data_IF_065786911073
#
_entry.id   IF_065786911073
#
_cell.length_a   1.000
_cell.length_b   1.000
_cell.length_c   1.000
_cell.angle_alpha   90.00
_cell.angle_beta   90.00
_cell.angle_gamma   90.00
#
_symmetry.space_group_name_H-M   'P 1'
#
loop_
_entity.id
_entity.type
_entity.pdbx_description
1 polymer ?
#
# COMPACT_ATOMS: atom_id res chain seq x y z
N UNK A 1 9.79 -28.60 -27.13
CA UNK A 1 10.18 -27.45 -27.34
C UNK A 1 9.42 -26.75 -25.97
N UNK A 2 10.02 -26.20 -25.02
CA UNK A 2 9.45 -25.69 -23.61
C UNK A 2 8.52 -24.66 -24.43
N UNK A 3 7.55 -24.33 -24.32
CA UNK A 3 6.51 -23.77 -24.60
C UNK A 3 7.04 -22.06 -23.64
N UNK A 4 7.30 -20.88 -24.42
CA UNK A 4 7.48 -20.21 -23.51
C UNK A 4 6.25 -19.12 -23.06
N UNK A 5 5.77 -19.52 -21.94
CA UNK A 5 4.36 -19.15 -21.58
C UNK A 5 4.50 -17.94 -20.80
N UNK A 6 3.51 -17.54 -20.20
CA UNK A 6 3.02 -15.98 -19.26
C UNK A 6 3.74 -16.90 -17.84
N UNK A 7 3.07 -17.83 -17.38
CA UNK A 7 3.64 -17.60 -16.08
C UNK A 7 5.02 -18.45 -15.73
N UNK A 8 6.03 -18.96 -16.64
CA UNK A 8 7.75 -18.82 -16.86
C UNK A 8 8.12 -17.42 -16.60
N UNK A 9 7.37 -15.72 -17.30
CA UNK A 9 7.51 -14.64 -17.37
C UNK A 9 7.49 -14.19 -16.21
N UNK A 10 6.17 -14.64 -15.56
CA UNK A 10 5.99 -14.30 -14.33
C UNK A 10 6.73 -15.06 -13.30
N UNK A 11 7.09 -15.92 -12.97
CA UNK A 11 7.56 -16.71 -12.03
C UNK A 11 9.26 -16.29 -12.03
N UNK A 12 9.96 -15.99 -13.51
CA UNK A 12 10.99 -14.96 -13.38
C UNK A 12 10.83 -13.63 -12.83
N UNK A 13 9.97 -12.82 -13.03
CA UNK A 13 9.82 -11.44 -12.31
C UNK A 13 9.90 -11.60 -10.92
N UNK A 14 9.18 -12.83 -10.61
CA UNK A 14 8.61 -12.77 -9.03
C UNK A 14 10.30 -12.65 -8.51
N UNK A 15 11.26 -14.18 -8.94
CA UNK A 15 12.40 -14.37 -8.61
C UNK A 15 13.33 -12.88 -8.57
N UNK A 16 13.08 -11.73 -9.51
CA UNK A 16 13.50 -10.74 -9.70
C UNK A 16 13.21 -9.62 -8.82
N UNK A 17 11.89 -9.68 -7.92
CA UNK A 17 11.35 -9.54 -6.70
C UNK A 17 11.95 -9.47 -5.59
N UNK A 18 11.91 -11.20 -5.32
CA UNK A 18 12.71 -11.67 -4.30
C UNK A 18 14.26 -11.70 -4.32
N UNK A 19 15.36 -11.10 -5.15
CA UNK A 19 16.63 -10.98 -4.77
C UNK A 19 16.83 -9.30 -4.95
N UNK A 20 15.67 -8.79 -5.37
CA UNK A 20 15.82 -7.36 -4.53
C UNK A 20 15.10 -7.10 -2.93
N UNK A 21 14.66 -7.79 -2.13
CA UNK A 21 14.32 -8.00 -0.78
C UNK A 21 13.25 -8.10 -0.89
N UNK A 22 11.95 -7.68 -1.42
CA UNK A 22 10.77 -8.29 -1.68
C UNK A 22 10.35 -9.26 -0.97
N UNK A 23 9.12 -9.60 -0.39
CA UNK A 23 8.29 -10.44 0.14
C UNK A 23 7.64 -10.67 -1.21
N UNK A 24 7.92 -12.28 -1.49
CA UNK A 24 6.50 -12.85 -2.60
C UNK A 24 5.81 -14.14 -2.16
N UNK A 25 4.65 -13.12 -2.23
CA UNK A 25 3.28 -14.08 -1.92
C UNK A 25 2.46 -14.64 -3.64
N UNK A 26 2.34 -15.48 -3.31
CA UNK A 26 1.03 -16.51 -4.51
C UNK A 26 -0.16 -15.43 -3.70
N UNK A 27 -1.24 -14.51 -4.93
CA UNK A 27 -2.10 -14.76 -4.77
C UNK A 27 -3.63 -15.47 -4.12
N UNK A 28 -3.35 -16.47 -4.11
CA UNK A 28 -4.24 -17.68 -3.81
C UNK A 28 -3.83 -17.94 -2.19
N UNK A 29 -2.56 -17.29 -1.94
CA UNK A 29 -2.63 -17.59 -0.15
C UNK A 29 -2.89 -16.64 0.58
N UNK A 30 -3.57 -15.53 0.07
CA UNK A 30 -4.16 -13.96 0.77
C UNK A 30 -5.17 -13.98 0.21
N UNK A 31 -5.94 -14.49 -0.77
CA UNK A 31 -7.34 -14.46 -0.84
C UNK A 31 -8.04 -14.78 0.07
N UNK A 32 -9.84 -14.19 0.13
CA UNK A 32 -10.10 -14.37 1.09
C UNK A 32 -10.44 -15.52 1.64
N UNK A 33 -11.04 -16.04 2.94
CA UNK A 33 -11.23 -16.96 3.76
C UNK A 33 -9.75 -18.20 3.44
N UNK A 34 -8.36 -17.72 3.05
CA UNK A 34 -7.52 -18.06 3.41
C UNK A 34 -7.41 -17.75 5.01
N UNK A 35 -6.22 -18.71 5.78
CA UNK A 35 -5.43 -18.10 6.95
C UNK A 35 -4.72 -16.58 7.05
N UNK A 36 -3.98 -16.48 5.98
CA UNK A 36 -3.26 -15.48 5.41
C UNK A 36 -3.89 -14.07 4.59
N UNK A 37 -5.49 -14.52 4.66
CA UNK A 37 -6.07 -13.23 3.75
C UNK A 37 -5.94 -12.15 4.39
N UNK A 38 -5.75 -11.38 2.92
CA UNK A 38 -5.40 -9.54 3.12
C UNK A 38 -5.88 -9.06 2.20
N UNK A 39 -6.48 -9.90 1.14
CA UNK A 39 -7.57 -9.65 0.58
C UNK A 39 -9.22 -9.41 0.93
N UNK A 40 -9.72 -8.67 0.37
CA UNK A 40 -11.36 -8.76 0.94
C UNK A 40 -12.19 -9.05 -0.40
N UNK A 41 -12.19 -8.82 -1.47
CA UNK A 41 -12.54 -9.41 -2.76
C UNK A 41 -12.39 -10.80 -2.99
N UNK A 42 -13.63 -11.71 -2.61
CA UNK A 42 -12.94 -13.02 -3.38
C UNK A 42 -12.86 -13.19 -4.80
N UNK A 43 -13.03 -12.25 -6.06
CA UNK A 43 -12.68 -12.21 -7.26
C UNK A 43 -11.48 -11.26 -7.36
N UNK A 44 -10.76 -11.06 -6.29
CA UNK A 44 -9.36 -10.51 -6.43
C UNK A 44 -9.43 -8.87 -7.02
N UNK A 45 -10.39 -8.16 -7.20
CA UNK A 45 -10.51 -6.54 -7.28
C UNK A 45 -10.00 -6.14 -6.64
N UNK A 46 -9.25 -6.44 -5.42
CA UNK A 46 -8.47 -5.65 -4.43
C UNK A 46 -7.29 -4.79 -4.87
N UNK A 47 -7.64 -3.77 -5.53
CA UNK A 47 -6.23 -2.77 -5.87
C UNK A 47 -5.07 -2.15 -4.81
N UNK A 48 -5.50 -2.25 -4.02
CA UNK A 48 -4.89 -2.24 -2.67
C UNK A 48 -5.53 -2.93 -1.15
N UNK A 49 -4.42 -3.31 -0.57
CA UNK A 49 -4.54 -4.39 0.50
C UNK A 49 -4.52 -3.46 1.47
N UNK A 50 -5.64 -2.50 2.11
CA UNK A 50 -5.90 -2.01 3.45
C UNK A 50 -4.92 -2.19 4.93
N UNK A 51 -4.82 -3.39 4.96
CA UNK A 51 -4.59 -3.79 6.24
C UNK A 51 -2.69 -3.34 5.78
N UNK A 52 -2.26 -4.12 5.11
CA UNK A 52 -0.55 -3.53 5.18
C UNK A 52 -0.54 -1.84 4.95
N UNK A 53 -1.29 -1.42 4.33
CA UNK A 53 -1.38 0.27 4.32
C UNK A 53 -1.09 0.54 5.76
N UNK A 54 -2.52 0.57 6.15
CA UNK A 54 -2.42 0.95 7.60
C UNK A 54 -1.39 0.78 8.89
N UNK A 55 -1.09 -0.78 8.55
CA UNK A 55 0.54 -0.67 9.53
C UNK A 55 1.69 -0.20 8.80
N UNK A 56 1.79 0.39 7.44
CA UNK A 56 2.81 0.77 6.97
C UNK A 56 2.57 2.03 7.23
N UNK A 57 1.56 3.33 7.58
CA UNK A 57 1.31 3.96 7.79
C UNK A 57 1.61 4.28 9.72
N UNK A 58 1.64 3.39 10.10
CA UNK A 58 1.71 3.45 11.56
C UNK A 58 3.36 2.93 11.83
N UNK A 59 3.62 2.09 11.17
CA UNK A 59 5.35 1.67 10.97
C UNK A 59 6.07 3.19 10.81
N UNK A 60 5.74 3.65 9.61
CA UNK A 60 6.33 5.29 8.90
C UNK A 60 6.51 6.20 9.76
N UNK A 61 5.16 6.39 10.99
CA UNK A 61 5.00 7.47 11.26
C UNK A 61 4.32 7.66 12.49
N UNK A 62 5.68 7.18 13.58
CA UNK A 62 5.30 6.63 15.21
C UNK A 62 4.97 7.85 15.90
N UNK A 63 5.35 9.22 15.59
CA UNK A 63 4.68 9.67 16.17
C UNK A 63 3.31 10.69 15.95
N UNK A 64 2.81 10.29 15.18
CA UNK A 64 1.18 10.44 14.33
C UNK A 64 0.27 9.82 15.13
N UNK A 65 -0.55 10.90 15.68
CA UNK A 65 -1.81 9.91 16.71
C UNK A 65 -2.66 8.88 15.69
N UNK A 66 -3.18 8.16 16.22
CA UNK A 66 -4.17 7.42 15.31
C UNK A 66 -5.42 8.31 14.33
N UNK A 67 -5.70 8.80 14.65
CA UNK A 67 -7.13 9.88 14.26
C UNK A 67 -6.26 10.49 12.88
N UNK A 68 -4.57 10.86 12.98
CA UNK A 68 -4.40 11.26 11.75
C UNK A 68 -3.96 10.37 10.53
N UNK A 69 -3.28 9.26 10.85
CA UNK A 69 -3.06 7.83 10.24
C UNK A 69 -5.11 7.45 9.52
N UNK A 70 -5.61 7.23 10.33
CA UNK A 70 -6.94 7.14 9.87
C UNK A 70 -7.26 8.25 8.23
N UNK A 71 -7.31 9.77 8.99
CA UNK A 71 -7.06 10.51 7.91
C UNK A 71 -6.47 10.36 6.46
N UNK A 72 -5.11 10.14 6.76
CA UNK A 72 -3.96 9.79 5.35
C UNK A 72 -5.16 8.32 4.81
N UNK A 73 -5.23 7.53 5.70
CA UNK A 73 -5.67 6.28 5.08
C UNK A 73 -6.47 6.35 4.02
N UNK A 74 -7.56 7.23 4.90
CA UNK A 74 -9.16 7.54 3.71
C UNK A 74 -8.58 8.26 2.89
N UNK A 75 -7.38 9.13 3.00
CA UNK A 75 -7.24 10.11 1.79
C UNK A 75 -6.62 9.65 0.73
N UNK A 76 -5.67 8.31 1.19
CA UNK A 76 -4.88 7.42 0.43
C UNK A 76 -6.29 6.31 -0.82
N UNK A 77 -6.96 5.77 -0.22
CA UNK A 77 -8.03 4.97 -0.86
C UNK A 77 -9.28 5.28 -0.89
N UNK A 78 -9.61 6.92 -1.20
CA UNK A 78 -10.88 7.47 -1.65
C UNK A 78 -10.26 7.61 -3.35
N UNK A 79 -11.42 7.02 -3.81
CA UNK A 79 -11.70 7.09 -5.40
C UNK A 79 -12.70 7.90 -5.88
N UNK A 80 -13.83 7.70 -5.06
CA UNK A 80 -14.87 8.50 -5.27
C UNK A 80 -15.21 10.06 -5.72
N UNK A 81 -14.43 10.69 -5.28
CA UNK A 81 -14.49 12.14 -4.85
C UNK A 81 -13.96 12.85 -6.32
N UNK A 82 -12.22 12.08 -6.87
CA UNK A 82 -11.75 13.10 -8.18
C UNK A 82 -11.62 12.19 -9.18
N UNK A 83 -11.75 13.19 -10.18
CA UNK A 83 -11.67 12.17 -11.77
C UNK A 83 -10.11 11.71 -11.83
N UNK A 84 -10.11 10.40 -13.13
CA UNK A 84 -9.46 10.03 -12.94
C UNK A 84 -7.76 10.87 -13.19
N UNK A 85 -7.99 12.18 -13.89
CA UNK A 85 -6.71 13.21 -13.95
C UNK A 85 -6.33 13.42 -12.34
N UNK A 86 -7.11 13.97 -11.93
CA UNK A 86 -7.02 14.62 -10.52
C UNK A 86 -6.53 13.47 -9.51
N UNK A 87 -6.86 12.50 -9.72
CA UNK A 87 -6.30 11.21 -8.70
C UNK A 87 -4.79 10.96 -9.61
N UNK A 88 -4.64 10.60 -10.57
CA UNK A 88 -3.27 10.44 -11.52
C UNK A 88 -2.29 11.90 -10.90
N UNK A 89 -2.58 13.05 -10.55
CA UNK A 89 -2.07 14.12 -10.18
C UNK A 89 -2.02 13.86 -8.97
N UNK A 90 -3.01 13.45 -7.91
CA UNK A 90 -2.73 13.58 -6.30
C UNK A 90 -1.82 12.36 -5.79
N UNK A 91 -2.01 11.71 -6.69
CA UNK A 91 -1.61 10.23 -5.83
C UNK A 91 0.40 10.15 -5.56
N UNK A 92 0.48 10.48 -6.94
CA UNK A 92 2.18 10.72 -6.47
C UNK A 92 2.47 11.66 -5.77
N UNK A 93 1.70 12.66 -5.58
CA UNK A 93 2.27 13.32 -4.12
C UNK A 93 2.03 13.01 -3.25
N UNK A 94 1.33 12.92 -2.85
CA UNK A 94 0.73 11.77 -1.60
C UNK A 94 1.90 10.80 -1.09
N UNK A 95 2.53 10.39 -2.52
CA UNK A 95 3.34 9.23 -2.87
C UNK A 95 5.05 9.98 -1.75
N UNK A 96 5.27 10.96 -2.50
CA UNK A 96 6.17 11.69 -2.46
C UNK A 96 6.43 12.85 -1.19
N UNK A 97 5.52 13.30 -1.09
CA UNK A 97 5.80 14.68 -0.26
C UNK A 97 4.78 13.65 1.25
N UNK A 98 4.00 12.97 1.15
CA UNK A 98 3.33 12.26 2.06
C UNK A 98 1.42 12.80 1.96
N UNK A 99 0.52 12.55 2.75
CA UNK A 99 -0.60 12.64 2.67
C UNK A 99 -0.66 13.52 3.61
N UNK A 100 -1.13 14.91 3.51
CA UNK A 100 -1.45 15.88 4.33
C UNK A 100 -2.88 15.10 5.62
N UNK A 101 -2.35 15.56 6.78
CA UNK A 101 -3.55 15.46 7.75
C UNK A 101 -3.77 16.51 8.58
N UNK A 102 -4.97 16.35 9.37
CA UNK A 102 -4.97 17.35 10.91
C UNK A 102 -5.62 16.37 11.74
N UNK A 103 -4.96 17.14 12.57
CA UNK A 103 -5.90 16.45 14.37
C UNK A 103 -6.19 17.06 15.04
N UNK A 104 -6.35 16.80 16.15
CA UNK A 104 -6.60 18.07 17.34
C UNK A 104 -5.85 17.31 18.85
N UNK A 105 -5.31 18.33 19.01
CA UNK A 105 -3.54 17.92 19.72
C UNK A 105 -4.73 18.49 21.62
N UNK A 106 -4.05 17.76 22.65
CA UNK A 106 -4.44 17.58 24.12
C UNK A 106 -4.84 19.03 24.21
N UNK A 107 -3.96 20.44 23.79
CA UNK A 107 -4.59 21.65 24.17
C UNK A 107 -5.94 22.50 23.49
N UNK A 108 -6.50 21.13 22.46
CA UNK A 108 -8.01 21.36 21.51
C UNK A 108 -7.36 22.60 20.75
N UNK A 109 -6.38 22.60 20.40
CA UNK A 109 -5.66 23.38 18.77
C UNK A 109 -5.61 22.07 17.97
N UNK A 110 -5.80 22.50 16.29
CA UNK A 110 -5.64 22.17 15.26
C UNK A 110 -4.18 21.99 14.72
N UNK A 111 -3.48 20.96 14.51
CA UNK A 111 -2.41 20.77 13.92
C UNK A 111 -2.59 20.00 12.43
N UNK A 112 -1.49 20.49 11.82
CA UNK A 112 -1.40 20.03 10.48
C UNK A 112 0.22 19.06 10.52
N UNK A 113 -0.24 17.99 9.37
CA UNK A 113 1.20 16.77 9.40
C UNK A 113 1.25 16.71 7.69
N UNK A 114 2.05 16.00 7.03
CA UNK A 114 2.58 14.98 6.47
C UNK A 114 2.96 13.52 6.73
N UNK A 115 1.45 12.90 6.35
CA UNK A 115 2.11 11.12 7.12
C UNK A 115 2.33 10.79 5.84
N UNK A 116 3.79 10.40 6.60
CA UNK A 116 4.27 9.66 5.24
C UNK A 116 3.83 7.84 4.82
N UNK A 117 4.19 7.94 3.04
CA UNK A 117 3.44 6.77 2.38
C UNK A 117 5.24 5.84 2.17
N UNK A 118 6.09 6.65 1.67
CA UNK A 118 7.05 5.75 1.57
C UNK A 118 8.45 6.68 2.06
N UNK A 119 9.18 5.53 2.68
CA UNK A 119 10.62 5.86 3.12
C UNK A 119 11.61 6.11 1.68
N UNK A 120 11.72 7.25 1.24
CA UNK A 120 12.92 7.55 0.45
C UNK A 120 14.28 6.98 0.93
N UNK A 121 14.50 8.02 2.63
CA UNK A 121 15.79 7.68 3.07
C UNK A 121 16.56 6.32 3.58
N UNK A 122 15.36 5.83 4.02
CA UNK A 122 15.80 4.26 4.07
C UNK A 122 14.78 3.04 4.09
N UNK A 123 14.73 2.70 2.20
CA UNK A 123 14.14 1.74 2.11
C UNK A 123 13.37 0.38 2.13
N UNK A 124 14.46 0.17 2.99
CA UNK A 124 14.25 -0.76 4.17
C UNK A 124 13.21 -0.69 5.10
N UNK A 125 13.01 0.39 5.82
CA UNK A 125 11.47 0.81 6.50
C UNK A 125 10.39 0.26 5.39
N UNK A 126 10.29 0.31 4.23
CA UNK A 126 9.04 0.13 3.52
C UNK A 126 8.44 -1.35 4.00
N UNK A 127 7.39 -1.73 3.43
CA UNK A 127 6.68 -2.92 3.33
C UNK A 127 6.69 -3.30 1.65
N UNK A 128 7.74 -4.14 1.24
CA UNK A 128 7.62 -4.32 -0.20
C UNK A 128 7.15 -5.76 -0.49
N UNK A 129 6.40 -5.46 -1.15
CA UNK A 129 5.85 -7.06 -1.51
C UNK A 129 5.06 -7.08 -3.02
N UNK A 130 5.57 -8.18 -3.51
CA UNK A 130 5.46 -8.36 -4.82
C UNK A 130 4.47 -10.03 -4.61
N UNK A 131 2.76 -9.37 -5.36
CA UNK A 131 1.92 -10.83 -5.22
C UNK A 131 1.91 -10.86 -6.63
N UNK A 132 1.54 -12.55 -7.50
CA UNK A 132 1.13 -12.70 -8.73
C UNK A 132 -0.33 -12.29 -8.64
N UNK A 133 -0.56 -12.28 -9.84
CA UNK A 133 -1.94 -11.98 -10.07
C UNK A 133 -2.62 -13.67 -10.87
N UNK A 134 -3.97 -13.82 -9.73
CA UNK A 134 -4.23 -14.79 -9.80
C UNK A 134 -5.11 -15.14 -11.25
N UNK A 135 -3.98 -16.11 -11.79
CA UNK A 135 -4.85 -16.82 -13.21
C UNK A 135 -3.89 -16.44 -14.17
#
# INVERSE_FOLDING_TARGET
MASFTESLVEDAALAWFEALGYTVLHGPAIAVSQPGAERSDPNYHDAMLDGRLRQALVSLNPDLPHAALEDAFRKLTRSDVLSLIERNRAVPRMLLDGATVAYRRQDGSIAGAQARVIDFDTPENNDWLAVNQSG
#
